data_IF_902711656364
#
_entry.id   IF_902711656364
#
_cell.length_a   1.000
_cell.length_b   1.000
_cell.length_c   1.000
_cell.angle_alpha   90.00
_cell.angle_beta   90.00
_cell.angle_gamma   90.00
#
_symmetry.space_group_name_H-M   'P 1'
#
loop_
_entity.id
_entity.type
_entity.pdbx_description
1 polymer ?
#
# COMPACT_ATOMS: atom_id res chain seq x y z
N UNK A 1 12.87 -22.04 -12.46
CA UNK A 1 12.06 -21.26 -12.91
C UNK A 1 11.10 -21.08 -11.03
N UNK A 2 10.70 -22.39 -11.13
CA UNK A 2 8.97 -22.82 -9.79
C UNK A 2 10.18 -22.75 -8.85
N UNK A 3 11.26 -23.07 -8.62
CA UNK A 3 12.01 -22.69 -6.91
C UNK A 3 11.92 -21.20 -6.53
N UNK A 4 12.18 -20.43 -7.81
CA UNK A 4 11.93 -19.19 -7.26
C UNK A 4 10.61 -18.43 -6.80
N UNK A 5 9.70 -19.08 -7.65
CA UNK A 5 8.22 -19.11 -7.09
C UNK A 5 7.78 -19.29 -5.49
N UNK A 6 8.38 -20.73 -5.71
CA UNK A 6 7.93 -21.46 -4.30
C UNK A 6 8.73 -20.22 -3.54
N UNK A 7 10.30 -19.82 -3.26
CA UNK A 7 10.75 -19.20 -2.21
C UNK A 7 10.19 -17.44 -2.13
N UNK A 8 9.77 -17.26 -3.10
CA UNK A 8 8.68 -15.71 -3.58
C UNK A 8 7.65 -15.79 -2.40
N UNK A 9 6.96 -17.05 -3.10
CA UNK A 9 5.36 -17.21 -2.13
C UNK A 9 5.95 -17.32 -0.35
N UNK A 10 7.15 -18.05 0.13
CA UNK A 10 7.57 -17.90 1.70
C UNK A 10 8.10 -17.22 1.18
N UNK A 11 9.10 -16.35 1.00
CA UNK A 11 9.04 -14.71 1.37
C UNK A 11 7.99 -14.25 1.63
N UNK A 12 7.06 -13.65 0.50
CA UNK A 12 5.42 -13.22 0.73
C UNK A 12 5.01 -13.40 2.18
N UNK A 13 4.88 -14.79 2.57
CA UNK A 13 4.18 -15.25 3.77
C UNK A 13 4.93 -15.02 5.21
N UNK A 14 6.10 -15.03 5.02
CA UNK A 14 7.21 -14.13 6.31
C UNK A 14 6.77 -12.79 5.97
N UNK A 15 6.58 -11.91 4.82
CA UNK A 15 6.10 -10.37 5.51
C UNK A 15 4.74 -10.00 5.76
N UNK A 16 3.98 -11.13 4.87
CA UNK A 16 2.39 -11.47 5.42
C UNK A 16 1.88 -11.14 7.42
N UNK A 17 2.83 -12.10 7.48
CA UNK A 17 3.10 -12.81 9.18
C UNK A 17 3.47 -11.46 9.80
N UNK A 18 5.14 -10.90 9.31
CA UNK A 18 5.99 -9.27 10.02
C UNK A 18 5.08 -8.49 9.95
N UNK A 19 4.19 -7.76 9.19
CA UNK A 19 4.06 -6.49 8.54
C UNK A 19 3.15 -5.99 9.55
N UNK A 20 1.65 -7.03 9.88
CA UNK A 20 0.88 -6.19 10.21
C UNK A 20 1.14 -6.51 11.95
N UNK A 21 1.93 -7.36 12.49
CA UNK A 21 2.76 -7.49 13.94
C UNK A 21 3.83 -5.93 14.31
N UNK A 22 3.93 -5.76 12.92
CA UNK A 22 4.63 -4.09 13.27
C UNK A 22 3.77 -3.30 13.63
N UNK A 23 2.58 -2.96 12.91
CA UNK A 23 1.85 -2.19 13.05
C UNK A 23 0.57 -2.42 14.29
N UNK A 24 0.91 -3.37 14.91
CA UNK A 24 0.27 -3.82 16.34
C UNK A 24 0.12 -3.76 17.40
N UNK A 25 2.08 -3.95 17.26
CA UNK A 25 3.06 -3.73 18.42
C UNK A 25 3.28 -2.30 18.48
N UNK A 26 2.99 -1.03 17.50
CA UNK A 26 3.37 0.38 17.45
C UNK A 26 2.06 0.78 17.66
N UNK A 27 0.80 0.63 17.70
CA UNK A 27 -0.47 0.62 18.04
C UNK A 27 -0.72 0.28 19.91
N UNK A 28 -0.26 -0.42 20.45
CA UNK A 28 -0.40 -1.39 21.57
C UNK A 28 0.59 -0.58 22.43
N UNK A 29 1.66 -0.28 21.87
CA UNK A 29 3.06 -0.37 22.40
C UNK A 29 2.83 1.43 22.61
N UNK A 30 2.67 2.22 21.63
CA UNK A 30 2.63 4.12 22.29
C UNK A 30 0.72 4.01 21.62
N UNK A 31 0.71 5.41 22.62
CA UNK A 31 -0.80 5.81 22.74
C UNK A 31 -0.88 7.55 22.52
N UNK A 32 -1.55 8.18 22.09
CA UNK A 32 -1.96 9.47 21.63
C UNK A 32 -0.61 10.30 20.67
N UNK A 33 -0.15 11.40 20.99
CA UNK A 33 1.01 11.61 20.00
C UNK A 33 2.08 10.83 19.88
N UNK A 34 2.77 10.39 20.88
CA UNK A 34 3.41 8.89 20.63
C UNK A 34 3.92 7.97 19.58
N UNK A 35 2.24 7.59 19.77
CA UNK A 35 1.71 6.83 18.56
C UNK A 35 2.22 7.18 17.18
N UNK A 36 1.56 8.21 16.84
CA UNK A 36 1.29 9.06 15.48
C UNK A 36 2.50 9.55 15.46
N UNK A 37 3.59 9.92 16.15
CA UNK A 37 4.98 9.45 15.90
C UNK A 37 5.61 8.54 15.47
N UNK A 38 5.37 7.49 16.18
CA UNK A 38 5.60 6.42 15.82
C UNK A 38 5.45 5.60 14.24
N UNK A 39 3.97 6.08 14.28
CA UNK A 39 3.24 5.63 12.37
C UNK A 39 4.07 6.44 11.41
N UNK A 40 4.49 7.54 11.61
CA UNK A 40 5.92 8.86 11.19
C UNK A 40 6.69 7.85 10.71
N UNK A 41 7.21 7.69 11.59
CA UNK A 41 8.80 7.03 11.71
C UNK A 41 8.75 5.16 10.88
N UNK A 42 7.09 5.00 10.95
CA UNK A 42 7.31 3.55 10.43
C UNK A 42 6.94 4.18 8.97
N UNK A 43 6.12 4.98 8.42
CA UNK A 43 6.27 5.47 7.16
C UNK A 43 7.58 5.98 6.40
N UNK A 44 8.54 7.15 7.52
CA UNK A 44 9.51 7.20 7.13
C UNK A 44 10.67 5.80 6.88
N UNK A 45 10.58 4.98 7.16
CA UNK A 45 11.25 3.78 6.86
C UNK A 45 11.11 3.06 5.70
N UNK A 46 9.50 2.90 5.77
CA UNK A 46 9.08 2.12 4.09
C UNK A 46 9.45 3.44 3.43
N UNK A 47 9.37 4.26 2.94
CA UNK A 47 9.70 5.26 2.32
C UNK A 47 11.30 5.01 1.63
N UNK A 48 12.07 5.16 2.74
CA UNK A 48 13.64 4.45 3.00
C UNK A 48 14.16 3.38 2.09
N UNK A 49 12.91 2.33 2.52
CA UNK A 49 13.26 1.17 1.79
C UNK A 49 13.00 1.34 0.33
N UNK A 50 11.95 1.76 -0.19
CA UNK A 50 11.53 2.70 -1.56
C UNK A 50 13.09 2.94 -2.37
N UNK A 51 13.13 3.90 -1.58
CA UNK A 51 15.05 4.62 -1.80
C UNK A 51 15.56 3.51 -2.48
N UNK A 52 15.97 2.85 -1.18
CA UNK A 52 17.42 1.85 -1.31
C UNK A 52 16.89 0.76 -2.22
N UNK A 53 15.58 0.16 -2.15
CA UNK A 53 15.51 -1.06 -3.08
C UNK A 53 16.07 -0.89 -4.27
N UNK A 54 15.86 -0.55 -5.27
CA UNK A 54 16.17 0.03 -6.43
C UNK A 54 17.18 0.56 -6.45
N UNK A 55 17.92 1.27 -5.73
CA UNK A 55 19.53 1.84 -6.00
C UNK A 55 20.66 0.79 -5.24
N UNK A 56 20.20 -0.13 -4.04
CA UNK A 56 21.05 -1.28 -4.03
C UNK A 56 20.88 -2.70 -4.71
N UNK A 57 19.64 -2.99 -4.94
CA UNK A 57 19.49 -3.75 -6.57
C UNK A 57 20.45 -3.25 -7.75
N UNK A 58 20.51 -1.99 -8.49
CA UNK A 58 21.22 -1.59 -9.48
C UNK A 58 22.60 -1.62 -9.07
N UNK A 59 23.08 -1.16 -8.03
CA UNK A 59 24.61 -1.64 -7.69
C UNK A 59 24.54 -2.88 -7.53
N UNK A 60 24.31 -3.73 -6.49
CA UNK A 60 24.25 -5.13 -6.42
C UNK A 60 24.15 -5.88 -7.42
N UNK A 61 23.58 -5.83 -8.86
CA UNK A 61 23.89 -5.94 -10.04
C UNK A 61 25.05 -5.68 -10.62
N UNK A 62 25.00 -4.65 -10.87
CA UNK A 62 26.16 -4.05 -11.66
C UNK A 62 27.48 -4.32 -10.96
N UNK A 63 27.57 -4.65 -9.44
CA UNK A 63 29.25 -4.58 -9.17
C UNK A 63 29.40 -6.30 -9.32
N UNK A 64 28.22 -7.44 -9.78
CA UNK A 64 28.63 -8.60 -9.62
C UNK A 64 29.47 -9.34 -9.14
N UNK A 65 28.81 -9.22 -7.64
CA UNK A 65 29.93 -9.80 -6.87
C UNK A 65 29.95 -11.24 -6.73
N UNK A 66 30.97 -11.56 -6.70
CA UNK A 66 31.55 -13.16 -7.01
C UNK A 66 30.83 -13.59 -7.92
N UNK A 67 30.50 -13.04 -8.98
CA UNK A 67 29.91 -13.77 -9.91
C UNK A 67 28.16 -14.03 -9.82
N UNK A 68 27.87 -13.28 -8.81
CA UNK A 68 26.38 -13.46 -8.55
C UNK A 68 25.19 -12.53 -9.04
N UNK A 69 25.67 -11.60 -9.81
CA UNK A 69 24.52 -10.97 -10.89
C UNK A 69 23.67 -10.42 -9.31
N UNK A 70 22.30 -10.75 -10.67
CA UNK A 70 21.19 -10.21 -9.75
C UNK A 70 20.59 -11.47 -8.45
N UNK A 71 21.08 -12.38 -8.36
CA UNK A 71 21.24 -12.72 -6.96
C UNK A 71 21.79 -12.40 -5.86
N UNK A 72 22.52 -11.41 -6.40
CA UNK A 72 22.99 -10.65 -4.72
C UNK A 72 22.20 -9.33 -4.40
N UNK A 73 20.61 -9.13 -5.08
CA UNK A 73 19.70 -8.38 -4.41
C UNK A 73 18.52 -9.70 -3.38
N UNK A 74 19.33 -10.61 -3.69
CA UNK A 74 18.20 -11.82 -2.48
C UNK A 74 19.19 -12.05 -0.93
N UNK A 75 20.58 -12.46 -1.84
CA UNK A 75 21.35 -12.35 -0.53
C UNK A 75 21.51 -11.33 0.70
N UNK A 76 21.73 -10.22 -0.32
CA UNK A 76 21.45 -8.97 1.17
C UNK A 76 20.56 -8.64 2.02
N UNK A 77 19.16 -10.07 2.17
CA UNK A 77 18.19 -10.09 2.98
C UNK A 77 18.68 -11.14 3.96
N UNK A 78 19.61 -11.50 4.07
CA UNK A 78 19.82 -12.48 5.00
C UNK A 78 20.66 -11.87 5.91
N UNK A 79 21.78 -11.18 5.89
CA UNK A 79 22.38 -10.43 7.00
C UNK A 79 21.23 -9.66 7.50
N UNK A 80 20.50 -8.30 6.87
CA UNK A 80 19.67 -7.64 7.67
C UNK A 80 18.47 -8.73 7.97
N UNK A 81 17.74 -9.88 7.56
CA UNK A 81 17.23 -11.02 8.46
C UNK A 81 18.03 -10.77 9.41
N UNK A 82 19.00 -10.94 9.67
CA UNK A 82 19.65 -12.34 10.82
C UNK A 82 19.95 -11.03 11.82
N UNK A 83 20.15 -9.71 11.55
CA UNK A 83 20.14 -8.74 12.04
C UNK A 83 19.10 -8.00 12.60
N UNK A 84 18.38 -7.67 12.00
CA UNK A 84 16.75 -7.68 12.83
C UNK A 84 16.45 -8.56 13.73
N UNK A 85 16.51 -10.44 13.42
CA UNK A 85 16.04 -10.96 14.48
C UNK A 85 16.94 -10.61 15.58
N UNK A 86 18.08 -10.54 15.87
CA UNK A 86 19.13 -10.39 17.19
C UNK A 86 18.78 -9.21 17.54
N UNK A 87 18.23 -7.88 16.56
CA UNK A 87 17.86 -6.95 17.53
C UNK A 87 16.47 -6.96 18.10
N UNK A 88 15.54 -7.79 17.40
CA UNK A 88 14.12 -7.91 18.01
C UNK A 88 14.32 -9.01 18.84
N UNK A 89 15.27 -9.58 19.40
CA UNK A 89 15.07 -10.56 20.66
C UNK A 89 15.96 -9.80 21.41
N UNK A 90 16.67 -9.10 21.44
CA UNK A 90 17.23 -7.85 22.36
C UNK A 90 16.36 -6.82 22.91
N UNK A 91 15.69 -6.05 22.09
CA UNK A 91 15.05 -4.86 22.47
C UNK A 91 13.21 -4.96 22.60
N UNK A 92 13.13 -5.97 21.85
CA UNK A 92 11.45 -6.36 21.69
C UNK A 92 10.95 -6.99 22.93
N UNK A 93 10.35 -6.28 24.24
CA UNK A 93 9.47 -7.31 25.23
C UNK A 93 8.86 -8.14 24.90
N UNK A 94 8.83 -9.52 25.28
CA UNK A 94 7.89 -10.83 25.05
C UNK A 94 6.34 -10.53 25.87
N UNK A 95 5.52 -9.57 24.96
CA UNK A 95 4.32 -9.56 25.07
C UNK A 95 3.64 -10.92 24.75
N UNK A 96 3.06 -11.74 25.85
CA UNK A 96 1.45 -12.57 26.14
C UNK A 96 0.57 -11.92 26.39
N UNK A 97 -0.48 -12.11 25.34
CA UNK A 97 -1.94 -12.41 26.06
C UNK A 97 -1.98 -13.27 26.81
N UNK A 98 -2.41 -13.02 28.11
CA UNK A 98 -2.57 -14.24 29.16
C UNK A 98 -3.81 -14.83 28.70
N UNK A 99 -4.85 -14.54 27.88
CA UNK A 99 -6.27 -15.71 27.41
C UNK A 99 -5.71 -15.76 25.57
N UNK A 100 -4.57 -16.69 25.05
CA UNK A 100 -4.60 -16.77 23.68
C UNK A 100 -5.64 -17.13 23.16
N UNK A 101 -6.40 -16.29 22.46
CA UNK A 101 -7.50 -16.90 21.47
C UNK A 101 -7.11 -17.78 20.53
N UNK A 102 -7.90 -18.74 20.37
CA UNK A 102 -7.89 -20.27 19.77
C UNK A 102 -7.68 -19.65 18.21
N UNK A 103 -6.87 -20.15 17.51
CA UNK A 103 -6.64 -20.15 16.26
C UNK A 103 -7.81 -20.32 15.49
N UNK A 104 -8.15 -19.58 14.91
CA UNK A 104 -9.33 -20.04 13.30
C UNK A 104 -8.44 -20.46 12.12
N UNK A 105 -8.38 -21.65 11.81
CA UNK A 105 -7.23 -22.61 10.33
C UNK A 105 -8.45 -22.08 9.37
N UNK A 106 -9.78 -22.58 9.71
CA UNK A 106 -10.94 -22.49 9.06
C UNK A 106 -10.92 -20.74 8.40
N UNK A 107 -11.24 -19.92 9.50
CA UNK A 107 -11.19 -18.58 8.78
C UNK A 107 -9.77 -17.71 8.13
N UNK A 108 -8.49 -18.52 8.84
CA UNK A 108 -7.47 -18.33 8.25
C UNK A 108 -7.30 -18.68 5.96
N UNK A 109 -7.71 -20.12 6.20
CA UNK A 109 -7.57 -20.57 5.13
C UNK A 109 -8.80 -19.83 3.85
N UNK A 110 -9.85 -19.79 4.43
CA UNK A 110 -11.00 -18.86 3.67
C UNK A 110 -10.67 -17.76 3.23
N UNK A 111 -9.95 -16.59 4.42
CA UNK A 111 -9.50 -15.11 3.78
C UNK A 111 -8.39 -15.81 2.80
N UNK A 112 -7.36 -16.11 2.92
CA UNK A 112 -6.44 -16.42 2.48
C UNK A 112 -7.18 -16.60 0.86
N UNK A 113 -7.53 -17.51 0.73
CA UNK A 113 -8.13 -18.41 -0.44
C UNK A 113 -9.02 -17.26 -1.24
N UNK A 114 -9.92 -16.60 -0.58
CA UNK A 114 -10.98 -15.92 -1.21
C UNK A 114 -10.11 -14.29 -1.50
N UNK A 115 -8.90 -14.07 -1.14
CA UNK A 115 -8.07 -12.73 -1.17
C UNK A 115 -7.19 -13.30 -2.41
N UNK A 116 -6.83 -14.55 -2.41
CA UNK A 116 -6.10 -14.87 -3.86
C UNK A 116 -6.68 -14.97 -5.13
N UNK A 117 -7.96 -15.75 -4.89
CA UNK A 117 -8.57 -16.00 -5.56
C UNK A 117 -9.44 -14.42 -6.52
N UNK A 118 -9.27 -13.09 -5.86
CA UNK A 118 -9.67 -12.02 -6.10
C UNK A 118 -8.58 -11.62 -6.33
N UNK A 119 -7.68 -11.46 -6.16
CA UNK A 119 -5.87 -10.38 -6.77
C UNK A 119 -5.24 -10.92 -7.54
N UNK A 120 -5.52 -12.36 -7.72
CA UNK A 120 -4.80 -12.91 -8.97
C UNK A 120 -5.00 -12.47 -10.48
N UNK A 121 -6.55 -12.77 -10.34
CA UNK A 121 -7.32 -12.25 -11.96
C UNK A 121 -7.54 -10.48 -11.93
N UNK A 122 -7.25 -10.16 -10.65
CA UNK A 122 -7.08 -8.59 -11.08
C UNK A 122 -5.65 -8.13 -11.23
N UNK A 123 -4.94 -9.04 -11.07
CA UNK A 123 -3.40 -8.12 -11.24
C UNK A 123 -2.98 -8.70 -12.36
N UNK A 124 -3.55 -9.64 -13.11
CA UNK A 124 -3.07 -10.59 -14.63
C UNK A 124 -4.52 -10.18 -15.76
N UNK A 125 -5.51 -10.70 -14.92
CA UNK A 125 -6.75 -10.54 -15.72
C UNK A 125 -6.54 -9.36 -17.04
N UNK A 126 -6.27 -8.22 -16.66
CA UNK A 126 -6.03 -7.15 -17.97
C UNK A 126 -4.70 -7.01 -18.87
N UNK A 127 -3.60 -7.78 -18.58
CA UNK A 127 -2.65 -8.31 -19.55
C UNK A 127 -3.32 -9.26 -20.31
N UNK A 128 -4.20 -10.11 -20.30
CA UNK A 128 -5.05 -11.70 -20.90
C UNK A 128 -6.11 -10.97 -21.43
N UNK A 129 -6.72 -9.82 -21.73
CA UNK A 129 -8.21 -9.66 -21.96
C UNK A 129 -8.92 -9.87 -21.40
N UNK A 130 -9.54 -9.77 -19.77
CA UNK A 130 -10.36 -10.77 -19.24
C UNK A 130 -10.68 -11.63 -19.61
N UNK A 131 -9.99 -12.97 -19.33
CA UNK A 131 -10.46 -14.35 -20.12
C UNK A 131 -11.59 -14.66 -18.90
N UNK A 132 -12.41 -15.85 -19.95
CA UNK A 132 -13.88 -16.46 -18.55
C UNK A 132 -13.35 -16.92 -17.68
N UNK A 133 -12.14 -17.39 -17.00
CA UNK A 133 -11.47 -18.11 -15.85
C UNK A 133 -11.09 -16.88 -15.22
N UNK A 134 -10.85 -15.84 -15.02
CA UNK A 134 -10.55 -15.09 -14.55
C UNK A 134 -12.08 -14.49 -13.79
N UNK A 135 -13.06 -14.12 -14.64
CA UNK A 135 -14.15 -13.57 -13.83
C UNK A 135 -14.34 -14.34 -13.22
N UNK A 136 -14.79 -16.18 -13.54
CA UNK A 136 -14.82 -16.84 -12.72
C UNK A 136 -13.97 -17.07 -11.10
N UNK A 137 -12.48 -17.00 -11.30
CA UNK A 137 -11.97 -16.68 -10.06
C UNK A 137 -12.60 -15.65 -9.63
N UNK A 138 -13.07 -14.39 -9.96
CA UNK A 138 -13.47 -13.66 -9.24
C UNK A 138 -14.77 -13.58 -8.19
N UNK A 139 -15.98 -14.35 -9.00
CA UNK A 139 -17.38 -14.64 -8.27
C UNK A 139 -16.72 -15.49 -7.01
N UNK A 140 -15.87 -16.83 -7.71
CA UNK A 140 -16.03 -17.91 -7.07
C UNK A 140 -15.11 -17.08 -5.40
N UNK A 141 -13.58 -16.38 -5.19
CA UNK A 141 -13.41 -15.64 -4.62
C UNK A 141 -14.27 -14.32 -3.87
N UNK A 142 -15.07 -14.16 -4.24
CA UNK A 142 -16.43 -13.07 -3.11
C UNK A 142 -17.07 -14.02 -2.73
N UNK A 143 -17.39 -15.49 -3.21
CA UNK A 143 -18.57 -16.34 -2.93
C UNK A 143 -17.65 -17.09 -1.69
N UNK A 144 -15.60 -17.39 -1.52
CA UNK A 144 -15.28 -17.40 -0.61
C UNK A 144 -15.25 -16.32 0.59
N UNK A 145 -15.05 -15.49 0.24
CA UNK A 145 -15.02 -13.95 1.17
C UNK A 145 -16.48 -14.00 2.10
N UNK A 146 -17.49 -14.24 1.22
CA UNK A 146 -19.05 -14.53 1.42
C UNK A 146 -19.16 -15.14 2.79
N UNK A 147 -18.89 -16.44 2.84
CA UNK A 147 -18.74 -17.56 3.27
C UNK A 147 -17.72 -17.58 4.42
N UNK A 148 -16.48 -17.02 4.05
CA UNK A 148 -15.52 -16.23 5.44
C UNK A 148 -16.22 -15.44 6.36
N UNK A 149 -17.19 -14.56 6.00
CA UNK A 149 -17.68 -13.16 6.67
C UNK A 149 -19.02 -14.04 7.68
N UNK A 150 -19.81 -15.17 6.90
CA UNK A 150 -20.79 -15.92 7.68
C UNK A 150 -19.91 -17.05 8.48
N UNK A 151 -18.82 -17.18 8.38
CA UNK A 151 -18.17 -18.51 9.78
C UNK A 151 -17.75 -17.21 10.72
N UNK A 152 -17.25 -16.03 10.51
CA UNK A 152 -16.79 -15.37 11.63
C UNK A 152 -18.05 -15.04 12.37
N UNK A 153 -19.06 -14.62 11.68
CA UNK A 153 -20.19 -14.22 12.52
C UNK A 153 -20.80 -15.67 12.79
N UNK A 154 -20.88 -16.45 12.96
CA UNK A 154 -21.14 -17.80 13.68
C UNK A 154 -20.06 -17.96 14.31
N UNK A 155 -18.89 -17.74 14.46
CA UNK A 155 -17.45 -18.19 15.55
C UNK A 155 -17.63 -17.22 16.92
N UNK A 156 -17.80 -15.57 16.34
CA UNK A 156 -18.06 -14.92 17.11
C UNK A 156 -19.08 -15.10 18.08
N UNK A 157 -20.63 -15.52 17.36
CA UNK A 157 -21.41 -15.68 18.19
C UNK A 157 -21.58 -17.18 19.49
N UNK A 158 -20.68 -18.10 19.12
CA UNK A 158 -20.48 -19.34 19.41
C UNK A 158 -19.39 -19.28 20.67
N UNK A 159 -18.45 -18.95 20.32
CA UNK A 159 -17.05 -18.86 21.47
C UNK A 159 -15.85 -17.56 21.42
N UNK A 160 -16.46 -16.47 20.40
CA UNK A 160 -15.53 -15.25 19.89
C UNK A 160 -14.33 -15.31 19.72
N UNK A 161 -14.40 -16.78 19.26
CA UNK A 161 -12.49 -17.43 18.63
C UNK A 161 -12.37 -16.36 17.29
N UNK A 162 -13.14 -15.42 16.60
CA UNK A 162 -12.88 -15.05 15.70
C UNK A 162 -11.58 -14.45 15.20
N UNK A 163 -11.36 -14.92 14.12
CA UNK A 163 -9.64 -14.13 13.35
C UNK A 163 -10.14 -12.73 13.03
N UNK A 164 -11.59 -12.49 12.53
CA UNK A 164 -12.01 -10.70 12.61
C UNK A 164 -12.63 -10.49 13.75
N UNK A 165 -12.36 -9.28 14.33
CA UNK A 165 -13.76 -9.14 15.47
C UNK A 165 -14.30 -8.03 14.67
N UNK A 166 -15.56 -8.58 14.97
CA UNK A 166 -16.49 -8.27 13.82
C UNK A 166 -17.03 -6.34 14.53
N UNK A 167 -16.98 -6.81 15.99
CA UNK A 167 -17.00 -5.75 16.72
C UNK A 167 -16.52 -3.93 16.06
N UNK A 168 -15.06 -4.18 15.57
CA UNK A 168 -14.59 -3.19 14.94
C UNK A 168 -14.86 -2.26 13.84
N UNK A 169 -16.39 -3.26 13.35
CA UNK A 169 -17.05 -2.61 11.86
C UNK A 169 -18.23 -1.58 12.73
N UNK A 170 -18.73 -1.62 13.85
CA UNK A 170 -19.14 -1.22 14.67
C UNK A 170 -19.09 0.28 15.50
N UNK A 171 -17.51 0.26 15.09
CA UNK A 171 -16.83 1.63 14.90
C UNK A 171 -17.07 2.18 13.77
N UNK A 172 -18.07 3.67 13.30
CA UNK A 172 -17.62 4.08 12.22
C UNK A 172 -16.24 4.85 12.05
N UNK A 173 -15.56 5.18 12.73
CA UNK A 173 -14.03 5.45 12.56
C UNK A 173 -13.31 4.60 12.24
N UNK A 174 -13.23 2.92 12.39
CA UNK A 174 -12.53 2.16 12.27
C UNK A 174 -13.29 2.00 10.43
N UNK A 175 -14.68 1.76 10.24
CA UNK A 175 -14.72 1.52 9.35
C UNK A 175 -14.63 2.10 7.88
N UNK A 176 -14.59 3.54 8.46
CA UNK A 176 -14.45 4.75 7.48
C UNK A 176 -12.85 5.08 6.98
N UNK A 177 -12.08 4.62 8.02
CA UNK A 177 -10.67 4.85 8.01
C UNK A 177 -9.94 3.72 6.97
N UNK A 178 -11.09 2.51 7.23
CA UNK A 178 -10.48 1.14 6.46
C UNK A 178 -11.03 1.35 4.49
N UNK A 179 -12.32 1.61 4.73
CA UNK A 179 -12.63 2.17 3.51
C UNK A 179 -11.63 3.72 2.82
N UNK A 180 -11.08 4.08 3.56
CA UNK A 180 -10.03 5.54 2.95
C UNK A 180 -8.93 4.58 2.43
N UNK A 181 -8.47 3.70 3.61
CA UNK A 181 -7.09 2.96 3.40
C UNK A 181 -7.37 2.20 1.76
N UNK A 182 -9.23 1.42 1.92
CA UNK A 182 -8.73 0.79 0.08
C UNK A 182 -8.85 1.34 -0.79
N UNK A 183 -9.61 2.90 -0.40
CA UNK A 183 -9.26 4.15 -1.98
C UNK A 183 -7.93 4.20 -2.10
N UNK A 184 -7.15 4.64 -0.79
CA UNK A 184 -5.56 5.39 -1.29
C UNK A 184 -4.98 4.16 -1.55
N UNK A 185 -5.40 2.70 -1.31
CA UNK A 185 -4.39 1.57 -2.00
C UNK A 185 -5.01 1.54 -3.44
N UNK A 186 -6.40 1.86 -3.71
CA UNK A 186 -6.71 1.91 -5.43
C UNK A 186 -5.38 3.26 -5.86
N UNK A 187 -5.87 4.09 -5.37
CA UNK A 187 -4.81 5.68 -5.77
C UNK A 187 -3.32 5.03 -6.48
N UNK A 188 -3.00 4.42 -4.99
CA UNK A 188 -1.49 3.33 -5.22
C UNK A 188 -1.29 2.82 -6.56
N UNK A 189 -2.51 1.80 -6.69
CA UNK A 189 -2.39 1.01 -7.83
C UNK A 189 -2.50 1.41 -9.08
N UNK A 190 -3.16 2.36 -9.32
CA UNK A 190 -3.30 2.95 -10.53
C UNK A 190 -2.42 3.99 -10.68
N UNK A 191 -1.72 4.72 -9.91
CA UNK A 191 -0.54 5.34 -10.19
C UNK A 191 0.43 4.65 -10.39
N UNK A 192 0.96 3.81 -9.28
CA UNK A 192 2.25 3.04 -9.89
C UNK A 192 2.47 2.23 -11.14
N UNK A 193 1.42 1.82 -11.70
CA UNK A 193 0.86 1.30 -12.78
C UNK A 193 1.66 1.60 -14.12
N UNK A 194 0.24 2.90 -13.84
CA UNK A 194 0.52 3.82 -15.31
C UNK A 194 1.83 5.30 -15.30
N UNK A 195 2.23 5.32 -14.45
CA UNK A 195 3.70 5.94 -14.01
C UNK A 195 4.90 5.18 -14.36
N UNK A 196 5.05 3.73 -14.29
CA UNK A 196 5.67 2.98 -15.07
C UNK A 196 5.57 2.78 -16.05
N UNK A 197 4.47 2.65 -16.67
CA UNK A 197 4.43 2.15 -18.26
C UNK A 197 4.57 4.00 -18.96
N UNK A 198 4.03 5.20 -18.22
CA UNK A 198 4.21 6.29 -19.14
C UNK A 198 5.96 6.83 -18.71
N UNK A 199 7.10 6.34 -17.91
CA UNK A 199 8.23 6.52 -18.11
C UNK A 199 9.05 5.22 -19.18
N UNK A 200 8.66 4.74 -18.99
CA UNK A 200 9.44 2.83 -20.07
C UNK A 200 8.82 3.45 -21.71
N UNK A 201 7.16 3.11 -21.86
CA UNK A 201 6.75 3.17 -22.82
C UNK A 201 6.39 4.89 -23.46
N UNK A 202 6.03 5.64 -22.60
CA UNK A 202 5.75 6.70 -23.01
C UNK A 202 6.83 7.84 -23.54
N UNK A 203 7.88 7.36 -22.77
CA UNK A 203 9.26 8.49 -22.70
C UNK A 203 10.10 7.94 -23.13
N UNK A 204 9.79 6.23 -23.38
CA UNK A 204 11.24 5.43 -23.71
C UNK A 204 12.05 4.98 -22.80
N UNK A 205 11.94 5.32 -21.87
CA UNK A 205 12.83 5.57 -20.16
C UNK A 205 13.69 4.06 -20.13
N UNK A 206 14.97 3.80 -19.90
CA UNK A 206 15.04 2.35 -19.38
C UNK A 206 14.84 2.80 -17.51
N UNK A 207 14.75 1.51 -16.85
CA UNK A 207 14.26 1.60 -15.43
C UNK A 207 15.47 2.31 -14.78
N UNK A 208 17.19 2.40 -15.47
CA UNK A 208 17.89 2.87 -15.26
C UNK A 208 17.84 4.49 -14.71
N UNK A 209 16.90 5.20 -16.20
CA UNK A 209 16.90 6.59 -16.30
C UNK A 209 16.05 7.09 -14.90
N UNK A 210 14.85 6.51 -15.27
CA UNK A 210 13.46 6.82 -14.63
C UNK A 210 13.92 6.83 -12.76
N UNK A 211 14.77 6.06 -12.62
CA UNK A 211 14.87 5.44 -11.35
C UNK A 211 14.94 7.02 -10.38
N UNK A 212 16.02 8.35 -10.65
CA UNK A 212 15.76 9.56 -9.95
C UNK A 212 14.51 9.89 -9.75
N UNK A 213 13.44 9.71 -10.80
CA UNK A 213 12.17 10.00 -10.46
C UNK A 213 11.30 9.04 -9.08
N UNK A 214 11.73 8.25 -9.21
CA UNK A 214 10.88 7.15 -8.09
C UNK A 214 11.94 7.55 -6.68
N UNK A 215 13.45 8.14 -6.56
CA UNK A 215 13.81 8.18 -5.69
C UNK A 215 13.06 9.35 -4.91
N UNK A 216 13.02 10.42 -5.81
CA UNK A 216 12.23 11.78 -5.41
C UNK A 216 11.06 11.57 -4.89
N UNK A 217 9.97 10.39 -5.51
CA UNK A 217 8.84 10.12 -4.96
C UNK A 217 9.10 9.68 -3.21
N UNK A 218 9.90 8.29 -2.94
CA UNK A 218 10.56 8.05 -1.84
C UNK A 218 10.95 9.09 -0.82
N UNK A 219 11.82 10.03 -1.57
CA UNK A 219 12.26 11.31 -0.46
C UNK A 219 10.90 12.10 -0.23
N UNK A 220 10.06 12.25 -0.63
CA UNK A 220 9.03 12.99 -0.76
C UNK A 220 8.29 12.29 0.65
N UNK A 221 8.34 10.95 0.30
CA UNK A 221 7.23 10.06 1.06
C UNK A 221 7.83 10.16 2.47
N UNK A 222 9.19 10.15 2.99
CA UNK A 222 9.71 10.10 3.68
C UNK A 222 9.59 11.55 4.65
N UNK A 223 9.81 12.59 3.80
CA UNK A 223 9.14 13.97 4.36
C UNK A 223 8.00 14.17 4.66
N UNK A 224 6.59 13.64 4.17
CA UNK A 224 5.67 13.65 4.30
C UNK A 224 5.13 12.95 5.43
N UNK A 225 5.57 11.91 5.41
CA UNK A 225 5.47 10.88 6.67
C UNK A 225 6.17 11.81 8.13
N UNK A 226 6.81 12.55 8.18
CA UNK A 226 7.63 12.99 9.15
C UNK A 226 6.58 14.33 9.21
N UNK A 227 6.35 14.85 8.15
CA UNK A 227 4.97 15.83 8.65
C UNK A 227 3.85 15.30 9.07
N UNK A 228 3.18 14.11 9.10
CA UNK A 228 2.62 13.51 9.15
C UNK A 228 2.55 13.61 10.86
N UNK A 229 3.64 12.82 11.30
CA UNK A 229 4.22 12.64 12.35
C UNK A 229 4.36 13.77 13.54
N UNK A 230 4.60 15.44 13.14
CA UNK A 230 4.47 16.29 13.54
C UNK A 230 3.41 17.05 13.79
N UNK A 231 2.13 16.94 12.86
CA UNK A 231 0.84 17.44 13.09
C UNK A 231 -0.28 16.57 13.59
N UNK A 232 0.12 15.23 13.46
CA UNK A 232 -0.62 14.23 14.05
C UNK A 232 -1.57 14.50 15.27
N UNK A 233 -0.91 15.24 16.25
CA UNK A 233 -1.71 15.30 17.59
C UNK A 233 -2.44 16.29 17.58
N UNK A 234 -2.46 17.23 16.86
CA UNK A 234 -3.17 18.87 16.99
C UNK A 234 -4.39 18.43 15.67
N UNK A 235 -4.27 17.63 15.00
CA UNK A 235 -4.90 17.60 13.29
C UNK A 235 -5.42 16.30 12.63
N UNK A 236 -5.26 15.47 13.42
CA UNK A 236 -5.23 14.04 13.05
C UNK A 236 -6.19 13.50 11.51
N UNK A 237 -7.28 14.47 11.41
CA UNK A 237 -7.94 14.49 10.20
C UNK A 237 -7.44 14.69 9.14
N UNK A 238 -7.04 16.46 9.27
CA UNK A 238 -6.35 17.09 8.59
C UNK A 238 -5.22 16.79 7.29
N UNK A 239 -4.16 16.17 8.42
CA UNK A 239 -3.18 15.75 7.27
C UNK A 239 -3.35 14.79 6.66
N UNK A 240 -3.90 13.04 6.37
CA UNK A 240 -4.35 13.19 5.42
C UNK A 240 -4.66 13.25 4.42
N UNK A 241 -5.94 14.23 4.59
CA UNK A 241 -6.59 15.24 3.95
C UNK A 241 -5.68 15.88 2.83
N UNK A 242 -4.65 16.74 3.61
CA UNK A 242 -4.07 17.57 2.99
C UNK A 242 -2.74 16.79 1.98
N UNK A 243 -2.97 15.81 2.57
CA UNK A 243 -2.02 14.85 1.54
C UNK A 243 -2.79 14.60 0.38
N UNK A 244 -3.85 14.35 0.55
CA UNK A 244 -4.49 13.84 -0.56
C UNK A 244 -4.54 14.76 -1.38
N UNK A 245 -5.08 15.96 -1.05
CA UNK A 245 -5.11 17.32 -1.79
C UNK A 245 -3.93 17.73 -2.63
N UNK A 246 -2.34 17.41 -1.61
CA UNK A 246 -1.37 17.66 -2.66
C UNK A 246 -0.78 16.41 -3.65
N UNK A 247 -0.73 15.15 -3.72
CA UNK A 247 -1.29 14.34 -4.49
C UNK A 247 -2.12 14.93 -5.48
N UNK A 248 -3.41 15.43 -5.48
CA UNK A 248 -4.43 15.77 -6.72
C UNK A 248 -4.28 17.14 -7.47
N UNK A 249 -3.43 17.64 -6.35
CA UNK A 249 -3.00 18.77 -6.97
C UNK A 249 -2.03 19.27 -7.67
N UNK A 250 -0.97 18.31 -6.97
CA UNK A 250 0.76 18.26 -7.81
C UNK A 250 0.44 16.77 -9.19
N UNK A 251 -0.37 15.79 -9.10
CA UNK A 251 -0.86 15.43 -10.57
C UNK A 251 -1.62 15.94 -11.90
N UNK A 252 -2.68 16.88 -11.27
CA UNK A 252 -3.22 17.55 -12.16
C UNK A 252 -2.43 18.43 -12.89
N UNK A 253 -1.93 19.48 -12.08
CA UNK A 253 -0.66 20.38 -12.63
C UNK A 253 0.30 19.91 -13.32
N UNK A 254 0.91 18.91 -13.04
CA UNK A 254 1.84 17.58 -13.63
C UNK A 254 1.09 17.26 -15.11
N UNK A 255 -0.20 17.27 -15.07
CA UNK A 255 -0.90 16.80 -16.32
C UNK A 255 -1.36 18.04 -17.81
N UNK A 256 -1.34 19.12 -16.93
CA UNK A 256 -1.57 20.59 -17.45
C UNK A 256 -0.10 20.94 -18.35
N UNK A 257 1.01 20.56 -17.45
CA UNK A 257 2.14 20.83 -18.02
C UNK A 257 2.60 20.49 -19.08
N UNK A 258 2.32 18.89 -19.18
CA UNK A 258 2.53 17.84 -20.14
C UNK A 258 1.57 17.96 -21.22
N UNK A 259 0.56 18.32 -20.74
CA UNK A 259 -0.41 18.54 -22.07
C UNK A 259 0.02 20.03 -22.46
N UNK A 260 0.18 21.06 -22.21
CA UNK A 260 0.98 22.28 -22.97
C UNK A 260 2.00 21.75 -24.08
N UNK A 261 2.53 20.94 -23.27
CA UNK A 261 4.31 20.79 -23.70
C UNK A 261 4.17 19.83 -25.02
N UNK A 262 4.11 20.13 -26.04
CA UNK A 262 3.27 19.35 -27.15
C UNK A 262 4.54 18.84 -27.56
N UNK A 263 6.01 18.59 -27.19
CA UNK A 263 7.18 17.93 -27.62
C UNK A 263 8.05 18.01 -26.32
N UNK A 264 8.12 16.76 -25.65
CA UNK A 264 9.07 15.96 -25.02
C UNK A 264 9.38 17.15 -23.69
N UNK A 265 8.28 16.93 -22.81
CA UNK A 265 8.69 17.13 -21.22
C UNK A 265 10.04 16.44 -20.84
N UNK A 266 11.00 17.58 -20.64
CA UNK A 266 12.29 17.44 -20.35
C UNK A 266 11.92 16.20 -19.04
N UNK A 267 12.85 14.90 -18.83
CA UNK A 267 12.86 14.55 -17.31
C UNK A 267 12.54 15.12 -16.08
N UNK A 268 13.57 15.68 -16.54
CA UNK A 268 14.14 16.40 -15.08
C UNK A 268 12.91 17.27 -14.26
N UNK A 269 11.87 18.14 -15.12
CA UNK A 269 10.57 18.36 -15.03
C UNK A 269 9.67 17.88 -14.14
N UNK A 270 9.26 16.08 -14.45
CA UNK A 270 9.22 15.16 -13.55
C UNK A 270 9.82 15.04 -11.95
N UNK A 271 10.81 15.39 -11.93
CA UNK A 271 11.43 15.38 -10.73
C UNK A 271 10.79 15.90 -9.29
N UNK A 272 10.92 17.31 -9.30
CA UNK A 272 9.93 18.13 -8.91
C UNK A 272 8.27 17.97 -8.49
N UNK A 273 7.44 17.70 -8.82
CA UNK A 273 6.65 17.21 -8.75
C UNK A 273 6.14 15.70 -8.05
N UNK A 274 7.13 14.93 -8.64
CA UNK A 274 7.28 13.44 -7.97
C UNK A 274 7.44 13.67 -6.26
N UNK A 275 8.75 14.94 -5.53
CA UNK A 275 8.30 14.52 -4.53
C UNK A 275 7.44 15.54 -3.73
N UNK A 276 6.79 16.20 -4.30
CA UNK A 276 5.52 16.14 -3.84
C UNK A 276 4.48 15.34 -3.77
N UNK A 277 3.75 14.75 -4.68
CA UNK A 277 3.51 13.22 -4.59
C UNK A 277 4.10 12.26 -3.91
N UNK A 278 5.38 11.82 -3.21
CA UNK A 278 5.18 11.36 -2.70
C UNK A 278 5.19 11.75 -1.17
N UNK A 279 5.51 13.38 -1.07
CA UNK A 279 4.86 13.87 0.08
C UNK A 279 3.32 13.43 0.51
N UNK A 280 2.48 14.00 -0.63
CA UNK A 280 1.41 13.70 -0.47
C UNK A 280 1.31 11.78 0.11
N UNK A 281 1.78 11.07 -0.29
CA UNK A 281 1.82 9.36 -0.02
C UNK A 281 2.06 8.93 1.29
N UNK A 282 3.22 9.73 1.73
CA UNK A 282 4.02 9.80 3.14
C UNK A 282 2.97 10.42 4.31
N UNK A 283 2.53 11.53 4.00
CA UNK A 283 1.31 12.21 4.75
C UNK A 283 0.24 11.37 5.04
N UNK A 284 -0.51 10.76 3.65
CA UNK A 284 -1.74 9.81 3.93
C UNK A 284 -1.51 8.94 4.33
N UNK A 285 -0.44 7.53 4.01
CA UNK A 285 -0.17 6.76 5.03
C UNK A 285 0.10 6.91 6.16
N UNK A 286 0.68 7.44 6.74
CA UNK A 286 1.22 7.52 8.19
C UNK A 286 0.01 8.47 8.96
N UNK A 287 -1.02 9.16 8.41
CA UNK A 287 -1.93 10.10 8.68
C UNK A 287 -2.95 9.01 9.12
N UNK A 288 -3.71 7.54 7.51
CA UNK A 288 -4.56 6.92 8.10
C UNK A 288 -4.39 5.87 8.89
N UNK A 289 -2.61 5.70 8.73
CA UNK A 289 -2.77 4.40 9.81
C UNK A 289 -3.70 5.15 11.55
N UNK A 290 -2.50 6.29 11.84
CA UNK A 290 -2.99 6.81 13.24
C UNK A 290 -4.08 6.76 13.26
N UNK A 291 -5.06 7.52 12.44
CA UNK A 291 -6.46 7.99 12.95
C UNK A 291 -6.85 6.32 12.69
N UNK A 292 -6.65 5.55 12.08
CA UNK A 292 -7.97 4.15 11.91
C UNK A 292 -7.02 2.87 13.33
N UNK A 293 -5.84 3.07 13.54
CA UNK A 293 -5.21 2.70 14.72
C UNK A 293 -5.82 2.89 16.00
N UNK A 294 -5.79 4.15 16.31
CA UNK A 294 -5.50 4.79 17.25
C UNK A 294 -7.33 5.08 18.11
N UNK A 295 -7.88 4.26 17.76
CA UNK A 295 -8.82 3.90 18.33
C UNK A 295 -9.51 2.23 18.95
N UNK A 296 -8.38 1.53 18.57
CA UNK A 296 -8.58 0.02 18.47
C UNK A 296 -8.29 0.05 19.73
N UNK A 297 -8.81 -1.33 20.77
CA UNK A 297 -8.57 -1.37 22.01
C UNK A 297 -7.05 -2.52 21.90
N UNK A 298 -6.39 -2.78 22.80
CA UNK A 298 -5.41 -3.98 22.66
C UNK A 298 -5.52 -4.94 22.40
N UNK A 299 -6.71 -5.27 22.69
CA UNK A 299 -7.01 -6.88 22.54
C UNK A 299 -7.71 -7.00 20.83
N UNK A 300 -7.63 -6.07 20.09
CA UNK A 300 -8.10 -6.10 18.72
C UNK A 300 -7.03 -5.76 17.76
N UNK A 301 -5.89 -4.97 18.19
CA UNK A 301 -4.91 -4.25 17.75
C UNK A 301 -4.64 -5.28 16.68
N UNK A 302 -4.19 -6.43 17.16
CA UNK A 302 -3.57 -7.41 15.69
C UNK A 302 -4.95 -7.74 14.13
N UNK A 303 -5.88 -8.00 15.00
CA UNK A 303 -6.80 -8.23 14.10
C UNK A 303 -7.00 -6.75 12.82
N UNK A 304 -7.15 -5.77 13.39
CA UNK A 304 -7.42 -4.34 12.83
C UNK A 304 -6.09 -4.01 12.04
N UNK A 305 -5.15 -4.38 12.54
CA UNK A 305 -3.93 -3.82 11.67
C UNK A 305 -3.49 -4.76 10.17
N UNK A 306 -3.95 -6.27 10.58
CA UNK A 306 -4.41 -7.09 9.57
C UNK A 306 -5.46 -6.48 8.49
N UNK A 307 -6.43 -6.14 9.02
CA UNK A 307 -7.64 -5.35 8.06
C UNK A 307 -7.24 -4.16 7.49
N UNK A 308 -6.49 -3.56 8.08
CA UNK A 308 -5.84 -2.31 7.44
C UNK A 308 -4.81 -2.40 6.43
N UNK A 309 -4.04 -3.50 6.38
CA UNK A 309 -2.74 -3.97 5.58
C UNK A 309 -3.83 -4.68 4.46
N UNK A 310 -4.86 -5.54 5.06
CA UNK A 310 -5.49 -6.29 3.65
C UNK A 310 -6.25 -5.20 2.66
N UNK A 311 -6.87 -4.52 3.14
CA UNK A 311 -7.64 -3.07 2.39
C UNK A 311 -6.41 -2.35 1.52
N UNK A 312 -5.41 -1.96 2.13
CA UNK A 312 -4.90 -1.55 0.68
C UNK A 312 -3.83 -2.17 -0.34
N UNK A 313 -3.63 -3.94 0.74
CA UNK A 313 -3.19 -4.63 -0.78
C UNK A 313 -4.74 -4.94 -1.72
N UNK A 314 -5.91 -5.10 -1.37
CA UNK A 314 -6.67 -5.38 -2.32
C UNK A 314 -6.77 -4.01 -3.12
N UNK A 315 -7.00 -2.35 -2.24
CA UNK A 315 -6.89 -1.36 -2.73
C UNK A 315 -6.11 -1.51 -4.41
N UNK A 316 -4.71 -1.85 -3.55
CA UNK A 316 -4.19 -1.59 -4.97
C UNK A 316 -4.27 -2.79 -6.03
N UNK A 317 -4.31 -3.75 -5.74
CA UNK A 317 -4.95 -4.90 -6.82
C UNK A 317 -5.65 -4.75 -7.45
N UNK A 318 -7.36 -3.39 -7.18
CA UNK A 318 -8.21 -2.86 -7.73
C UNK A 318 -7.55 -1.64 -8.81
N UNK A 319 -6.84 -0.97 -7.79
CA UNK A 319 -6.38 0.07 -8.95
C UNK A 319 -5.56 -0.45 -10.15
N UNK A 320 -4.39 -1.46 -9.72
CA UNK A 320 -3.95 -1.99 -11.01
C UNK A 320 -4.89 -2.46 -12.25
N UNK A 321 -5.95 -3.06 -11.78
CA UNK A 321 -7.06 -3.76 -12.57
C UNK A 321 -7.48 -2.82 -13.46
N UNK A 322 -7.87 -1.65 -12.67
CA UNK A 322 -8.82 -0.65 -13.22
C UNK A 322 -7.28 0.36 -14.23
N UNK A 323 -6.62 0.48 -13.58
CA UNK A 323 -5.51 1.41 -14.46
C UNK A 323 -5.14 0.85 -15.60
N UNK A 324 -5.36 -1.24 -15.97
CA UNK A 324 -5.01 -1.77 -16.85
C UNK A 324 -6.41 -2.03 -18.22
N UNK A 325 -7.38 -2.06 -17.44
CA UNK A 325 -8.37 -1.59 -18.58
C UNK A 325 -8.52 0.01 -19.01
N UNK A 326 -8.54 0.62 -18.08
CA UNK A 326 -8.52 2.37 -18.73
C UNK A 326 -7.21 2.68 -19.48
N UNK A 327 -6.37 2.33 -19.24
CA UNK A 327 -4.95 2.69 -19.58
C UNK A 327 -4.98 1.61 -21.27
N UNK A 328 -4.88 0.64 -21.32
CA UNK A 328 -4.62 -0.03 -22.37
C UNK A 328 -6.59 0.20 -23.32
N UNK A 329 -6.94 0.79 -23.07
CA UNK A 329 -8.33 0.91 -23.76
C UNK A 329 -7.73 2.33 -25.01
N UNK A 330 -7.24 3.30 -24.08
CA UNK A 330 -6.36 4.55 -24.55
C UNK A 330 -5.33 4.09 -25.48
N UNK A 331 -4.15 3.25 -24.66
CA UNK A 331 -3.29 2.78 -25.27
C UNK A 331 -2.76 1.15 -25.54
N UNK A 332 -3.10 0.48 -26.70
CA UNK A 332 -3.04 -0.76 -26.76
C UNK A 332 -1.58 -1.21 -26.37
N UNK A 333 -1.44 -2.90 -26.53
CA UNK A 333 -0.27 -2.88 -25.84
C UNK A 333 1.01 -3.38 -27.62
N UNK A 334 2.42 -2.11 -26.98
CA UNK A 334 2.85 -1.88 -28.08
C UNK A 334 2.60 -0.07 -28.58
N UNK A 335 1.76 0.37 -27.76
CA UNK A 335 1.86 1.64 -28.19
C UNK A 335 2.98 2.14 -27.38
N UNK A 336 3.42 3.04 -28.40
CA UNK A 336 4.61 4.27 -27.96
C UNK A 336 4.53 5.83 -28.06
N UNK A 337 4.71 6.84 -27.07
CA UNK A 337 4.98 8.18 -27.25
C UNK A 337 3.51 9.13 -26.88
N UNK A 338 3.37 9.50 -27.59
CA UNK A 338 1.81 10.48 -27.34
C UNK A 338 0.95 9.87 -26.50
N UNK A 339 0.64 8.80 -27.43
CA UNK A 339 -0.87 7.66 -26.79
C UNK A 339 -0.63 7.09 -25.57
N UNK A 340 0.60 6.94 -25.43
CA UNK A 340 1.17 6.49 -23.65
C UNK A 340 0.30 7.78 -23.03
N UNK A 341 1.16 8.76 -23.43
CA UNK A 341 1.16 9.94 -22.66
C UNK A 341 -0.72 10.67 -22.44
N UNK A 342 -0.97 10.33 -23.35
CA UNK A 342 -2.66 10.59 -23.20
C UNK A 342 -3.56 9.46 -22.11
N UNK A 343 -2.89 8.32 -22.48
CA UNK A 343 -3.39 7.17 -21.45
C UNK A 343 -3.12 7.06 -20.25
N UNK A 344 -2.07 7.84 -19.80
CA UNK A 344 -1.52 8.45 -18.85
C UNK A 344 -2.55 9.43 -18.21
N UNK A 345 -2.31 10.43 -19.06
CA UNK A 345 -3.51 11.39 -18.69
C UNK A 345 -4.64 11.41 -18.07
N UNK A 346 -5.70 10.81 -19.09
CA UNK A 346 -6.77 9.97 -18.71
C UNK A 346 -6.89 9.59 -17.25
N UNK A 347 -5.50 8.40 -16.70
CA UNK A 347 -5.40 7.86 -15.53
C UNK A 347 -5.63 8.82 -14.41
N UNK A 348 -4.50 10.01 -14.42
CA UNK A 348 -4.74 11.24 -13.02
C UNK A 348 -6.06 11.25 -12.88
N UNK A 349 -6.59 11.54 -14.04
CA UNK A 349 -8.33 11.68 -13.24
C UNK A 349 -9.10 11.14 -12.55
N UNK A 350 -8.92 9.74 -12.54
CA UNK A 350 -9.65 9.03 -11.79
C UNK A 350 -8.54 8.97 -10.79
N UNK A 351 -7.33 9.04 -10.60
CA UNK A 351 -6.41 9.11 -9.58
C UNK A 351 -7.20 10.16 -8.53
N UNK A 352 -7.47 11.68 -9.29
CA UNK A 352 -8.07 12.47 -8.84
C UNK A 352 -9.54 12.52 -7.97
N UNK A 353 -10.55 11.82 -8.71
CA UNK A 353 -11.85 11.47 -8.78
C UNK A 353 -11.69 10.71 -6.96
N UNK A 354 -10.48 9.63 -7.34
CA UNK A 354 -10.15 8.64 -5.84
C UNK A 354 -10.20 9.37 -4.95
N UNK A 355 -8.96 10.31 -5.24
CA UNK A 355 -8.89 10.77 -3.78
C UNK A 355 -9.93 11.88 -2.95
N UNK A 356 -10.72 12.25 -4.12
CA UNK A 356 -11.66 13.58 -3.87
C UNK A 356 -12.61 12.53 -2.73
N UNK A 357 -12.46 11.66 -3.35
CA UNK A 357 -13.90 10.07 -2.52
C UNK A 357 -13.34 9.91 -1.54
N UNK A 358 -12.26 9.66 -1.26
CA UNK A 358 -10.95 9.50 0.32
C UNK A 358 -11.56 11.04 1.11
N UNK A 359 -11.36 12.11 0.99
CA UNK A 359 -11.53 13.20 0.99
C UNK A 359 -13.06 12.95 1.54
N UNK A 360 -13.45 13.17 0.89
CA UNK A 360 -15.52 12.74 1.55
C UNK A 360 -15.65 11.77 2.67
N UNK A 361 -15.01 10.80 2.25
CA UNK A 361 -15.15 9.67 3.08
C UNK A 361 -14.32 10.37 4.76
N UNK A 362 -13.68 10.96 4.41
CA UNK A 362 -12.31 11.21 5.80
C UNK A 362 -12.96 12.71 6.54
N UNK A 363 -14.17 13.22 5.67
CA UNK A 363 -15.09 14.52 6.35
C UNK A 363 -15.81 13.89 7.42
N UNK A 364 -16.11 12.72 7.03
CA UNK A 364 -17.80 11.46 7.98
C UNK A 364 -17.22 10.98 9.15
N UNK A 365 -15.64 11.06 9.27
CA UNK A 365 -14.79 10.14 10.37
C UNK A 365 -15.46 11.25 11.35
N UNK A 366 -15.60 10.64 12.76
CA UNK A 366 -15.34 11.37 14.21
C UNK A 366 -13.98 12.29 14.42
N UNK A 367 -14.42 12.82 14.94
CA UNK A 367 -12.64 13.76 15.24
C UNK A 367 -12.28 12.73 16.76
N UNK A 368 -10.64 12.62 16.64
CA UNK A 368 -10.34 12.04 18.12
C UNK A 368 -10.84 13.00 19.41
N UNK A 369 -11.21 12.72 20.28
CA UNK A 369 -11.25 13.44 21.33
C UNK A 369 -10.13 13.42 21.91
N UNK A 370 -10.09 14.89 21.88
CA UNK A 370 -8.60 15.45 22.55
C UNK A 370 -8.29 14.80 24.02
N UNK A 371 -7.61 14.08 24.08
CA UNK A 371 -6.56 13.53 25.48
C UNK A 371 -6.93 14.26 26.36
N UNK A 372 -7.35 14.89 27.31
CA UNK A 372 -7.17 16.39 28.03
C UNK A 372 -5.42 15.88 28.88
#
# INVERSE_FOLDING_TARGET
PEFLVAARALQGAGAAAMVPQVMATIAVTFQGESQAKAFGMYGMIMSLGGVLGPVLGAVLTSADIAGLGWRAIFLINLPIGLATVLFALRFIPESREQQARRLDPLGMVLSSAGLLLLAYPLTVGGEKHWPTWSLGMLVVGALVLAAFVAQQRAKTRKDGSALVALSLFESKAFAGGLAAQLVFGLVSGVFLLTWVLFMQSGLGLSPGQFAPASVAISIGGMAGAMLASKWAGAHMRRVPQAGAVLIAGTLAGYQLLVSAQQTGTPFAAAVAPMILVGAGFGMVGAGLAGLTLSQVGHEDAGSAAGLFNTAMQLGTALGIAMASVVFFHHAPAGSHGTTVTEAFAGSIWYVVAALAVMCALMFRLPEPVKAT
#
